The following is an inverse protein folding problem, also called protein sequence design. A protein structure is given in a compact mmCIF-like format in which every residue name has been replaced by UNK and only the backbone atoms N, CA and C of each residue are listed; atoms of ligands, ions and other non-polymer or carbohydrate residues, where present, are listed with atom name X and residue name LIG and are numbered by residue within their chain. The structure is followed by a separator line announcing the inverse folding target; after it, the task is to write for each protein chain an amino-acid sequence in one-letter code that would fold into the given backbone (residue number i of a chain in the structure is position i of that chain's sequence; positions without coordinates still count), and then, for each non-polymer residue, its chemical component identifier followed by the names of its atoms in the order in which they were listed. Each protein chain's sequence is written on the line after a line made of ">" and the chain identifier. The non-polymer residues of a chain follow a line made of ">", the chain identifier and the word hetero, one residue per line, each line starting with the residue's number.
data_IF_678834289964
#
_entry.id   IF_678834289964
#
_cell.length_a   1.000
_cell.length_b   1.000
_cell.length_c   1.000
_cell.angle_alpha   90.00
_cell.angle_beta   90.00
_cell.angle_gamma   90.00
#
_symmetry.space_group_name_H-M   'P 1'
#
loop_
_entity.id
_entity.type
_entity.pdbx_description
1 polymer ?
#
# COMPACT_ATOMS: atom_id res chain seq x y z
N UNK A 1 3.04 -17.44 -10.71
CA UNK A 1 1.94 -16.37 -10.78
C UNK A 1 1.13 -15.74 -9.60
N UNK A 2 1.29 -14.93 -9.01
CA UNK A 2 0.79 -14.89 -7.89
C UNK A 2 -0.47 -13.71 -8.07
N UNK A 3 -2.00 -14.09 -7.62
CA UNK A 3 -3.24 -13.61 -8.12
C UNK A 3 -4.03 -12.75 -6.85
N UNK A 4 -4.08 -11.47 -6.88
CA UNK A 4 -4.95 -10.93 -5.67
C UNK A 4 -5.92 -10.44 -6.90
N UNK A 5 -7.11 -10.28 -6.09
CA UNK A 5 -8.59 -9.90 -6.23
C UNK A 5 -8.81 -9.16 -5.24
N UNK A 6 -8.76 -8.19 -5.29
CA UNK A 6 -9.83 -6.52 -4.30
C UNK A 6 -11.03 -6.53 -4.73
N UNK A 7 -11.73 -6.31 -3.89
CA UNK A 7 -13.29 -6.34 -3.94
C UNK A 7 -13.86 -4.82 -2.54
N UNK A 8 -14.71 -4.15 -3.08
CA UNK A 8 -15.40 -3.53 -2.33
C UNK A 8 -16.70 -4.63 -1.92
N UNK A 9 -16.36 -5.20 -0.45
CA UNK A 9 -17.93 -6.00 -0.46
C UNK A 9 -18.59 -4.94 0.24
N UNK A 10 -20.10 -5.08 -0.53
CA UNK A 10 -21.26 -4.74 -0.52
C UNK A 10 -22.12 -5.35 1.01
N UNK A 11 -21.40 -6.42 1.23
CA UNK A 11 -22.02 -7.05 2.68
C UNK A 11 -20.97 -6.56 4.14
N UNK A 12 -19.88 -6.00 3.62
CA UNK A 12 -19.42 -6.02 4.93
C UNK A 12 -19.59 -4.44 5.76
N UNK A 13 -19.76 -4.68 7.13
CA UNK A 13 -20.08 -3.83 8.18
C UNK A 13 -19.35 -4.30 9.36
N UNK A 14 -19.05 -3.12 9.96
CA UNK A 14 -18.68 -3.30 11.01
C UNK A 14 -18.96 -4.24 12.02
N UNK A 15 -18.00 -5.15 12.21
CA UNK A 15 -18.70 -6.86 13.23
C UNK A 15 -19.47 -7.57 12.34
N UNK A 16 -19.64 -7.75 10.99
CA UNK A 16 -19.98 -8.62 10.12
C UNK A 16 -19.37 -10.06 9.70
N UNK A 17 -19.67 -11.37 10.12
CA UNK A 17 -18.56 -12.27 9.84
C UNK A 17 -18.94 -12.73 8.58
N UNK A 18 -19.69 -12.42 7.76
CA UNK A 18 -19.94 -12.98 6.11
C UNK A 18 -20.05 -11.75 5.70
N UNK A 19 -18.74 -11.81 4.92
CA UNK A 19 -18.34 -10.88 3.74
C UNK A 19 -17.46 -11.53 3.02
N UNK A 20 -17.14 -10.86 2.05
CA UNK A 20 -15.83 -11.47 0.75
C UNK A 20 -15.97 -13.35 0.71
N UNK A 21 -17.28 -13.12 0.24
CA UNK A 21 -17.86 -14.55 0.05
C UNK A 21 -16.67 -15.05 -1.15
N UNK A 22 -16.88 -16.50 -1.42
CA UNK A 22 -16.78 -16.70 -2.81
C UNK A 22 -17.87 -16.67 -4.14
N UNK A 23 -18.60 -16.49 -3.48
CA UNK A 23 -19.91 -16.00 -4.71
C UNK A 23 -19.84 -14.00 -4.82
N UNK A 24 -19.58 -13.64 -3.80
CA UNK A 24 -19.37 -12.00 -4.10
C UNK A 24 -18.03 -11.98 -5.02
N UNK A 25 -17.46 -12.46 -4.82
CA UNK A 25 -15.78 -12.45 -5.48
C UNK A 25 -16.54 -12.56 -7.33
N UNK A 26 -17.02 -13.61 -7.26
CA UNK A 26 -17.81 -14.42 -8.83
C UNK A 26 -18.74 -12.81 -9.17
N UNK A 27 -19.19 -12.71 -8.53
CA UNK A 27 -20.29 -11.68 -9.35
C UNK A 27 -19.75 -10.66 -8.91
N UNK A 28 -19.05 -9.83 -8.62
CA UNK A 28 -18.29 -8.98 -8.72
C UNK A 28 -17.25 -8.68 -9.99
N UNK A 29 -17.02 -10.00 -10.30
CA UNK A 29 -15.77 -10.04 -11.81
C UNK A 29 -16.64 -9.98 -12.76
N UNK A 30 -18.11 -10.88 -12.41
CA UNK A 30 -18.75 -11.29 -14.01
C UNK A 30 -18.93 -10.61 -15.02
N UNK A 31 -18.93 -9.16 -14.76
CA UNK A 31 -18.79 -8.60 -16.42
C UNK A 31 -17.28 -8.25 -16.79
N UNK A 32 -16.32 -8.73 -16.10
CA UNK A 32 -14.72 -9.22 -16.89
C UNK A 32 -14.68 -9.73 -18.01
N UNK A 33 -13.26 -9.46 -18.59
CA UNK A 33 -12.92 -10.70 -19.77
C UNK A 33 -13.44 -11.61 -19.07
N UNK A 34 -13.13 -13.09 -20.20
CA UNK A 34 -13.05 -14.46 -19.77
C UNK A 34 -11.54 -14.48 -19.31
N UNK A 35 -10.49 -14.30 -19.49
CA UNK A 35 -8.88 -14.26 -19.01
C UNK A 35 -9.29 -13.80 -17.59
N UNK A 36 -9.70 -13.04 -17.31
CA UNK A 36 -9.98 -12.56 -15.95
C UNK A 36 -10.97 -13.68 -14.82
N UNK A 37 -12.18 -13.82 -15.27
CA UNK A 37 -12.65 -14.98 -14.61
C UNK A 37 -11.76 -16.27 -14.42
N UNK A 38 -10.77 -16.41 -15.65
CA UNK A 38 -10.72 -18.07 -16.05
C UNK A 38 -9.49 -17.82 -14.35
N UNK A 39 -8.76 -16.72 -14.41
CA UNK A 39 -7.49 -16.55 -13.27
C UNK A 39 -7.90 -16.48 -11.76
N UNK A 40 -9.08 -16.44 -11.17
CA UNK A 40 -10.36 -16.18 -10.70
C UNK A 40 -10.41 -17.65 -10.17
N UNK A 41 -10.35 -18.07 -10.77
CA UNK A 41 -11.03 -19.55 -10.65
C UNK A 41 -9.58 -20.33 -9.96
N UNK A 42 -8.14 -19.82 -9.87
CA UNK A 42 -7.22 -20.26 -9.46
C UNK A 42 -6.90 -19.50 -7.96
N UNK A 43 -7.78 -18.17 -7.46
CA UNK A 43 -7.75 -17.85 -5.94
C UNK A 43 -8.14 -18.71 -5.13
N UNK A 44 -7.53 -19.08 -4.30
CA UNK A 44 -8.01 -19.77 -2.99
C UNK A 44 -9.17 -19.08 -2.26
N UNK A 45 -10.38 -19.99 -1.94
CA UNK A 45 -11.64 -19.52 -1.57
C UNK A 45 -11.36 -19.42 0.01
N UNK A 46 -10.80 -20.28 0.74
CA UNK A 46 -10.86 -20.64 1.81
C UNK A 46 -10.82 -19.59 3.18
N UNK A 47 -9.70 -18.45 2.42
CA UNK A 47 -9.63 -16.94 3.01
C UNK A 47 -9.96 -15.90 2.48
N UNK A 48 -10.40 -14.87 3.33
CA UNK A 48 -10.44 -13.48 2.75
C UNK A 48 -9.67 -12.37 3.62
N UNK A 49 -9.27 -10.87 2.98
CA UNK A 49 -8.19 -10.19 4.14
C UNK A 49 -9.11 -9.26 4.03
N UNK A 50 -9.33 -8.71 5.45
CA UNK A 50 -9.51 -7.25 5.43
C UNK A 50 -8.72 -6.31 4.96
N UNK A 51 -8.67 -5.34 4.34
CA UNK A 51 -7.47 -4.19 3.93
C UNK A 51 -7.58 -3.34 4.85
N UNK A 52 -6.84 -3.00 5.66
CA UNK A 52 -6.15 -2.52 6.85
C UNK A 52 -5.58 -1.02 6.65
N UNK A 53 -5.40 0.13 6.95
CA UNK A 53 -4.67 1.44 6.64
C UNK A 53 -4.72 2.47 7.90
N UNK A 54 -4.19 3.46 8.12
CA UNK A 54 -4.17 4.44 9.42
C UNK A 54 -4.11 5.61 8.27
N UNK A 55 -4.48 6.36 8.97
CA UNK A 55 -3.79 7.60 8.66
C UNK A 55 -2.31 8.17 9.04
N UNK A 56 -1.60 8.76 8.33
CA UNK A 56 -0.07 8.87 8.55
C UNK A 56 -0.01 9.58 10.09
N UNK A 57 0.97 8.90 10.95
CA UNK A 57 0.91 9.97 12.39
C UNK A 57 2.27 10.03 12.57
N UNK A 58 2.68 10.52 13.74
CA UNK A 58 4.29 11.06 14.14
C UNK A 58 3.83 10.42 15.24
N UNK A 59 5.28 9.84 15.95
CA UNK A 59 4.80 9.64 17.48
C UNK A 59 5.54 8.30 17.31
N UNK A 60 5.81 7.82 16.87
CA UNK A 60 6.79 6.02 16.23
C UNK A 60 7.23 6.03 17.42
N UNK A 61 7.98 6.65 18.29
CA UNK A 61 9.36 6.46 19.05
C UNK A 61 8.75 7.17 20.10
N UNK A 62 9.13 5.98 21.26
CA UNK A 62 9.02 6.82 22.70
C UNK A 62 9.92 6.18 23.39
N UNK A 63 11.10 6.95 23.78
CA UNK A 63 12.72 6.52 24.83
C UNK A 63 13.52 5.19 23.80
N UNK A 64 13.29 4.30 24.53
CA UNK A 64 14.19 3.26 23.58
C UNK A 64 13.23 2.14 22.71
N UNK A 65 12.29 2.73 22.58
CA UNK A 65 11.56 2.07 21.43
C UNK A 65 10.88 2.45 20.38
N UNK A 66 10.85 2.14 19.22
CA UNK A 66 10.26 2.70 18.03
C UNK A 66 9.74 1.70 17.46
N UNK A 67 7.98 1.97 16.56
CA UNK A 67 7.79 1.44 15.71
C UNK A 67 8.39 1.40 14.24
N UNK A 68 8.45 -0.06 13.33
CA UNK A 68 8.93 -0.10 11.78
C UNK A 68 7.74 -1.07 11.35
N UNK A 69 7.86 -0.21 9.76
CA UNK A 69 7.24 -1.08 9.25
C UNK A 69 5.51 -0.93 8.92
N UNK A 70 4.61 -2.05 8.72
CA UNK A 70 3.30 -1.69 9.12
C UNK A 70 2.65 -1.58 10.56
N UNK A 71 3.55 -1.90 11.99
CA UNK A 71 3.81 -1.04 13.16
C UNK A 71 3.34 0.58 13.17
N UNK A 72 4.49 0.95 11.82
CA UNK A 72 4.56 2.66 11.84
C UNK A 72 3.40 3.16 11.10
N UNK A 73 3.18 2.61 9.76
CA UNK A 73 2.82 3.11 8.41
C UNK A 73 2.22 2.01 7.95
N UNK A 74 1.33 1.61 7.94
CA UNK A 74 0.46 0.67 7.70
C UNK A 74 0.06 1.06 6.66
N UNK A 75 0.03 0.29 4.99
CA UNK A 75 -0.43 0.93 3.80
C UNK A 75 -1.25 0.31 2.84
N UNK A 76 -2.22 0.63 2.23
CA UNK A 76 -3.21 -0.36 1.06
C UNK A 76 -2.07 -0.24 0.10
N UNK A 77 -2.52 -2.06 -0.34
CA UNK A 77 -1.69 -2.38 -1.41
C UNK A 77 -1.27 -1.79 -2.68
N UNK A 78 -1.89 -1.03 -2.78
CA UNK A 78 -2.45 -0.49 -4.43
C UNK A 78 -1.56 0.17 -4.65
N UNK A 79 0.14 0.16 -4.10
CA UNK A 79 1.09 0.92 -4.64
C UNK A 79 2.43 -0.36 -4.40
N UNK A 80 1.95 -1.76 -3.94
CA UNK A 80 3.14 -2.53 -4.07
C UNK A 80 4.00 -2.25 -2.97
N UNK A 81 3.89 -1.33 -2.26
CA UNK A 81 5.51 -0.55 -1.31
C UNK A 81 5.28 -0.86 0.08
N UNK A 82 4.84 -1.58 0.36
CA UNK A 82 4.87 -1.36 2.16
C UNK A 82 6.10 -2.32 2.76
N UNK A 83 5.99 -3.79 1.78
CA UNK A 83 7.39 -4.18 2.07
C UNK A 83 8.80 -3.48 1.91
N UNK A 84 8.70 -2.75 1.10
CA UNK A 84 9.89 -1.97 0.45
C UNK A 84 10.24 -0.59 1.30
N UNK A 85 8.84 -0.27 2.12
CA UNK A 85 9.40 0.76 3.49
C UNK A 85 9.56 0.16 4.21
N UNK A 86 9.47 -1.14 4.35
CA UNK A 86 9.77 -1.95 6.11
C UNK A 86 11.72 -1.89 5.60
N UNK A 87 11.69 -2.17 4.45
CA UNK A 87 13.13 -2.68 4.23
C UNK A 87 13.83 -1.31 4.26
N UNK A 88 13.97 -0.49 3.25
CA UNK A 88 14.06 0.89 4.32
C UNK A 88 13.93 1.77 5.17
N UNK A 89 12.88 0.97 6.15
CA UNK A 89 12.98 1.82 7.62
C UNK A 89 14.62 0.99 8.06
N UNK A 90 15.02 -0.95 8.02
CA UNK A 90 15.56 -1.52 8.11
C UNK A 90 17.08 -0.65 8.48
N UNK A 91 17.08 -0.36 6.88
CA UNK A 91 18.70 0.51 6.24
C UNK A 91 18.20 1.72 7.25
N UNK A 92 17.83 2.76 7.23
CA UNK A 92 17.74 3.79 8.06
C UNK A 92 17.89 3.67 9.56
N UNK A 93 17.44 2.82 9.73
CA UNK A 93 17.66 2.71 11.59
C UNK A 93 18.85 2.02 11.59
N UNK A 94 19.62 0.81 10.96
CA UNK A 94 20.92 0.42 11.23
C UNK A 94 22.01 1.26 11.09
N UNK A 95 21.77 2.50 9.85
CA UNK A 95 22.29 3.69 9.64
C UNK A 95 22.54 4.46 10.98
N UNK A 96 21.79 4.92 11.33
CA UNK A 96 21.37 6.07 12.41
C UNK A 96 21.66 5.62 13.31
N UNK A 97 21.97 4.33 14.50
CA UNK A 97 22.23 3.60 15.34
C UNK A 97 23.51 3.23 15.35
N UNK A 98 24.67 2.56 14.16
CA UNK A 98 25.87 2.72 13.55
C UNK A 98 26.65 4.13 14.21
N UNK A 99 25.61 5.22 13.53
CA UNK A 99 26.29 6.41 13.81
C UNK A 99 25.95 7.15 15.41
N UNK A 100 24.92 6.98 16.01
CA UNK A 100 24.94 7.40 17.08
C UNK A 100 25.88 6.63 18.30
N UNK A 101 26.36 5.63 18.40
CA UNK A 101 26.74 4.58 19.24
C UNK A 101 25.84 4.22 20.26
N UNK A 102 26.26 4.96 21.70
CA UNK A 102 25.59 5.27 23.02
C UNK A 102 24.32 5.51 23.22
N UNK A 103 23.98 6.63 21.81
CA UNK A 103 22.66 7.28 22.00
C UNK A 103 21.62 7.16 21.37
N UNK A 104 21.22 5.94 21.75
CA UNK A 104 19.99 5.22 20.81
C UNK A 104 19.05 6.16 20.78
N UNK A 105 18.82 6.62 21.94
CA UNK A 105 17.34 7.76 21.78
C UNK A 105 17.45 8.98 20.77
N UNK A 106 18.65 9.46 20.74
CA UNK A 106 18.78 10.52 19.42
C UNK A 106 18.57 9.25 18.13
N UNK A 107 19.36 8.59 17.91
CA UNK A 107 19.15 7.77 16.65
C UNK A 107 17.83 7.63 16.28
N UNK A 108 16.58 6.89 17.34
CA UNK A 108 15.06 6.46 16.64
C UNK A 108 14.86 7.65 16.54
N UNK A 109 14.72 8.73 17.43
CA UNK A 109 14.59 10.19 17.21
C UNK A 109 14.40 10.38 15.49
N UNK A 110 15.74 10.23 15.20
CA UNK A 110 16.05 10.66 13.84
C UNK A 110 15.49 9.59 12.86
N UNK A 111 15.65 8.63 13.19
CA UNK A 111 14.68 7.65 11.93
C UNK A 111 13.52 7.83 12.31
N UNK A 112 12.73 7.86 13.19
CA UNK A 112 11.26 8.79 12.70
C UNK A 112 10.97 9.78 11.79
N UNK A 113 12.18 11.03 11.83
CA UNK A 113 12.28 12.31 11.29
C UNK A 113 12.50 11.43 9.67
N UNK A 114 13.39 11.30 9.49
CA UNK A 114 13.54 10.56 8.13
C UNK A 114 13.24 10.09 7.52
N UNK A 115 11.77 9.04 8.33
CA UNK A 115 11.28 8.46 7.67
C UNK A 115 9.64 8.40 7.22
N UNK A 116 8.66 9.19 8.45
CA UNK A 116 7.70 9.73 8.33
C UNK A 116 7.04 10.29 7.33
N UNK A 117 7.32 11.24 6.65
CA UNK A 117 7.26 12.00 5.18
C UNK A 117 7.17 10.81 4.12
N UNK A 118 8.25 10.15 4.11
CA UNK A 118 8.35 9.33 2.76
C UNK A 118 7.08 8.24 3.02
N UNK A 119 7.15 7.40 4.56
CA UNK A 119 6.10 6.55 4.31
C UNK A 119 4.47 7.35 4.48
N UNK A 120 4.41 8.24 4.98
CA UNK A 120 2.93 9.20 4.81
C UNK A 120 2.95 9.72 3.44
N UNK A 121 3.64 9.84 2.57
CA UNK A 121 3.53 9.73 1.07
C UNK A 121 3.01 8.36 0.14
N UNK A 122 3.56 7.48 0.43
CA UNK A 122 3.23 5.88 0.33
C UNK A 122 1.90 5.75 0.93
N UNK A 123 1.68 6.22 1.80
CA UNK A 123 0.06 5.65 2.19
C UNK A 123 -1.06 6.37 1.64
N UNK A 124 -1.10 7.45 1.64
CA UNK A 124 -1.64 8.57 1.23
C UNK A 124 -1.83 8.41 -0.34
N UNK A 125 -0.83 8.17 -1.43
CA UNK A 125 -0.91 8.07 -2.62
C UNK A 125 -0.97 6.59 -2.93
N UNK A 126 -1.31 5.58 -1.90
CA UNK A 126 -2.05 4.49 -2.21
C UNK A 126 -3.20 3.97 -2.36
N UNK A 127 -3.98 5.28 -1.45
CA UNK A 127 -5.66 5.50 -1.00
C UNK A 127 -5.88 5.94 -2.37
N UNK A 128 -4.98 6.97 -2.72
CA UNK A 128 -5.64 8.11 -4.03
C UNK A 128 -5.36 6.84 -5.63
N UNK A 129 -3.97 6.01 -5.81
CA UNK A 129 -4.18 4.76 -6.27
C UNK A 129 -5.16 4.41 -6.55
N UNK A 130 -5.46 3.74 -5.26
CA UNK A 130 -6.60 2.79 -5.42
C UNK A 130 -7.78 3.03 -5.95
N UNK A 131 -8.05 4.85 -5.61
CA UNK A 131 -9.25 5.70 -6.19
C UNK A 131 -9.48 5.17 -7.90
N UNK A 132 -7.92 5.48 -8.29
CA UNK A 132 -8.01 5.46 -9.69
C UNK A 132 -8.12 4.65 -10.29
N UNK A 133 -7.26 3.48 -10.20
CA UNK A 133 -7.52 1.90 -10.80
C UNK A 133 -9.18 1.25 -10.90
N UNK A 134 -10.17 1.61 -9.44
CA UNK A 134 -11.30 1.10 -9.11
C UNK A 134 -12.70 2.51 -9.88
N UNK A 135 -12.24 3.70 -10.41
CA UNK A 135 -13.30 4.53 -10.75
C UNK A 135 -13.90 3.50 -11.99
N UNK A 136 -15.36 4.06 -12.26
CA UNK A 136 -16.20 3.23 -13.05
C UNK A 136 -16.69 4.63 -14.02
N UNK A 137 -17.36 4.63 -14.76
CA UNK A 137 -17.99 5.33 -15.75
C UNK A 137 -17.46 6.23 -16.45
N UNK A 138 -17.64 7.38 -16.35
CA UNK A 138 -17.20 8.97 -17.10
C UNK A 138 -15.80 8.95 -16.34
N UNK A 139 -15.19 8.86 -14.84
CA UNK A 139 -13.58 8.92 -14.45
C UNK A 139 -12.87 7.59 -15.07
N UNK A 140 -13.37 6.63 -14.91
CA UNK A 140 -13.06 5.60 -15.79
C UNK A 140 -12.29 5.93 -17.38
N UNK A 141 -13.18 6.40 -17.72
CA UNK A 141 -13.28 6.28 -19.03
C UNK A 141 -11.66 7.73 -19.59
N UNK A 142 -11.76 9.04 -19.27
CA UNK A 142 -11.31 10.09 -18.82
C UNK A 142 -9.92 9.35 -18.01
N UNK A 143 -10.16 8.21 -16.86
CA UNK A 143 -8.05 8.16 -16.72
C UNK A 143 -7.69 6.85 -18.00
N UNK A 144 -8.98 5.67 -18.87
CA UNK A 144 -8.54 5.01 -19.77
C UNK A 144 -7.51 6.03 -20.58
N UNK A 145 -8.38 7.52 -21.05
CA UNK A 145 -7.74 8.48 -22.14
C UNK A 145 -6.60 8.92 -21.92
N UNK A 146 -5.85 9.33 -20.40
CA UNK A 146 -4.77 10.08 -20.02
C UNK A 146 -3.66 8.58 -19.95
N UNK A 147 -4.47 7.58 -19.57
CA UNK A 147 -3.18 6.26 -19.27
C UNK A 147 -2.66 6.50 -20.92
N UNK A 148 -3.30 5.96 -22.08
CA UNK A 148 -3.13 5.57 -23.12
C UNK A 148 -2.03 6.76 -23.67
N UNK A 149 -2.02 7.68 -23.25
CA UNK A 149 -1.23 8.80 -24.24
C UNK A 149 -0.19 9.26 -23.15
N UNK A 150 0.30 7.86 -22.15
CA UNK A 150 1.47 7.95 -21.42
C UNK A 150 2.41 7.18 -22.22
N UNK A 151 3.65 7.88 -22.00
CA UNK A 151 5.14 7.14 -22.78
C UNK A 151 6.25 7.13 -20.99
N UNK A 152 7.21 6.19 -21.57
CA UNK A 152 7.80 6.18 -19.97
C UNK A 152 8.36 7.18 -20.28
N UNK A 153 8.27 8.30 -21.26
CA UNK A 153 9.47 9.78 -20.53
C UNK A 153 8.28 10.80 -19.54
N UNK A 154 6.73 10.33 -19.54
CA UNK A 154 5.66 10.77 -18.86
C UNK A 154 5.65 10.12 -17.66
N UNK A 155 6.31 9.12 -17.37
CA UNK A 155 6.23 8.67 -15.96
C UNK A 155 6.99 9.19 -14.88
N UNK A 156 7.41 10.54 -14.55
CA UNK A 156 8.07 11.37 -13.76
C UNK A 156 7.17 11.42 -12.73
N UNK A 157 5.95 11.83 -12.24
CA UNK A 157 5.39 11.75 -11.14
C UNK A 157 5.35 10.75 -10.16
N UNK A 158 5.76 9.47 -10.68
CA UNK A 158 6.01 7.97 -9.68
C UNK A 158 7.95 7.82 -9.43
N UNK A 159 8.28 8.60 -10.47
CA UNK A 159 9.97 8.64 -10.01
C UNK A 159 10.51 8.73 -8.64
N UNK A 160 9.60 9.42 -7.76
CA UNK A 160 10.11 9.87 -6.23
C UNK A 160 10.03 8.46 -5.89
N UNK A 161 8.89 7.18 -5.80
CA UNK A 161 8.96 6.42 -5.55
C UNK A 161 9.94 5.23 -5.50
N UNK A 162 10.70 5.44 -6.50
CA UNK A 162 11.35 4.28 -7.14
C UNK A 162 13.16 4.95 -7.24
N UNK A 163 13.25 5.90 -6.59
CA UNK A 163 14.77 6.61 -6.33
C UNK A 163 15.59 6.00 -5.22
N UNK A 164 15.00 5.59 -4.37
CA UNK A 164 15.32 5.44 -3.15
C UNK A 164 15.39 6.16 -2.05
N UNK A 165 16.00 6.46 -1.04
CA UNK A 165 16.65 6.82 0.04
C UNK A 165 17.96 7.55 -0.22
N UNK A 166 17.95 8.60 0.07
CA UNK A 166 19.55 9.09 0.42
C UNK A 166 19.23 8.61 2.18
N UNK A 167 21.03 8.59 2.65
CA UNK A 167 21.22 8.22 3.64
C UNK A 167 21.87 9.00 4.13
#
# INVERSE_FOLDING_TARGET
>A
MNNVATVASRRFRPGATEFGTPDELVETFAQTTPSVRDMLGYVGKDKNWVLHDRDPMPGWTRGRVTLLGDAAHPTLQYLAQGACMAIEDAVVLAALLSEAGSDVNSALVAYEKARYLRTARVQITARIFGEIIHCAGGARDLRNHLLAQRTPETFWEVDWLYRGIRL
#
